data_IF_523366170609
#
_entry.id   IF_523366170609
#
_cell.length_a   1.000
_cell.length_b   1.000
_cell.length_c   1.000
_cell.angle_alpha   90.00
_cell.angle_beta   90.00
_cell.angle_gamma   90.00
#
_symmetry.space_group_name_H-M   'P 1'
#
loop_
_entity.id
_entity.type
_entity.pdbx_description
1 polymer ?
#
# COMPACT_ATOMS: atom_id res chain seq x y z
N UNK A 1 -18.58 39.70 -6.65
CA UNK A 1 -17.70 39.47 -7.92
C UNK A 1 -16.22 39.82 -7.56
N UNK A 2 -15.71 38.62 -7.60
CA UNK A 2 -14.29 37.94 -8.32
C UNK A 2 -13.77 37.17 -7.79
N UNK A 3 -13.77 35.92 -8.20
CA UNK A 3 -13.90 35.22 -8.83
C UNK A 3 -11.86 35.03 -8.65
N UNK A 4 -11.77 33.96 -8.05
CA UNK A 4 -9.69 33.37 -7.94
C UNK A 4 -10.02 31.31 -8.02
N UNK A 5 -10.00 31.07 -9.19
CA UNK A 5 -9.51 29.98 -9.28
C UNK A 5 -8.26 29.52 -8.94
N UNK A 6 -8.37 28.69 -8.23
CA UNK A 6 -6.87 27.77 -8.13
C UNK A 6 -6.94 26.57 -8.87
N UNK A 7 -6.55 26.44 -9.80
CA UNK A 7 -6.60 25.33 -10.91
C UNK A 7 -5.09 24.54 -10.00
N UNK A 8 -5.47 23.15 -8.88
CA UNK A 8 -4.88 22.38 -8.60
C UNK A 8 -3.93 21.63 -9.69
N UNK A 9 -2.58 22.45 -10.01
CA UNK A 9 -1.85 21.53 -10.49
C UNK A 9 -1.03 20.57 -9.98
N UNK A 10 -1.40 19.05 -9.64
CA UNK A 10 -0.69 18.34 -9.20
C UNK A 10 0.54 18.17 -9.97
N UNK A 11 1.62 18.34 -9.05
CA UNK A 11 2.63 18.33 -9.04
C UNK A 11 3.74 16.83 -10.08
N UNK A 12 3.84 16.90 -11.17
CA UNK A 12 4.24 15.85 -11.46
C UNK A 12 5.60 15.52 -11.23
N UNK A 13 6.49 14.38 -9.78
CA UNK A 13 7.62 14.07 -9.79
C UNK A 13 8.80 14.53 -10.66
N UNK A 14 9.67 15.24 -10.73
CA UNK A 14 10.63 15.30 -11.36
C UNK A 14 11.65 13.45 -11.80
N UNK A 15 10.97 13.38 -13.32
CA UNK A 15 11.48 12.33 -13.71
C UNK A 15 13.32 12.63 -13.10
N UNK A 16 14.22 13.24 -13.17
CA UNK A 16 15.80 13.20 -12.73
C UNK A 16 15.63 12.71 -11.20
N UNK A 17 14.85 12.88 -10.37
CA UNK A 17 14.95 12.96 -8.71
C UNK A 17 14.23 11.18 -8.76
N UNK A 18 13.65 10.99 -9.36
CA UNK A 18 13.25 9.74 -9.45
C UNK A 18 14.34 8.17 -9.83
N UNK A 19 14.89 8.33 -11.10
CA UNK A 19 16.00 8.09 -11.57
C UNK A 19 17.12 7.64 -11.17
N UNK A 20 17.21 8.64 -10.00
CA UNK A 20 18.55 8.55 -9.29
C UNK A 20 18.12 7.72 -7.79
N UNK A 21 16.79 7.69 -7.46
CA UNK A 21 16.58 7.14 -6.35
C UNK A 21 15.91 5.99 -6.68
N UNK A 22 15.50 4.97 -7.65
CA UNK A 22 15.63 3.64 -8.19
C UNK A 22 16.51 3.18 -8.36
N UNK A 23 17.85 4.13 -9.12
CA UNK A 23 18.91 3.50 -9.40
C UNK A 23 19.82 3.19 -7.95
N UNK A 24 19.73 3.61 -7.03
CA UNK A 24 20.11 3.74 -5.57
C UNK A 24 19.65 2.31 -4.91
N UNK A 25 18.08 2.36 -5.15
CA UNK A 25 17.24 1.33 -4.47
C UNK A 25 17.67 -0.18 -5.10
N UNK A 26 18.03 -0.23 -6.81
CA UNK A 26 18.80 -1.62 -7.41
C UNK A 26 19.63 -1.58 -6.55
N UNK A 27 20.70 -0.54 -6.55
CA UNK A 27 21.79 -0.95 -6.09
C UNK A 27 22.47 -1.72 -4.75
N UNK A 28 21.25 -1.15 -3.50
CA UNK A 28 21.68 -1.36 -2.10
C UNK A 28 20.34 -3.17 -2.71
N UNK A 29 19.83 -3.46 -3.12
CA UNK A 29 19.12 -4.90 -3.02
C UNK A 29 20.62 -5.89 -3.64
N UNK A 30 21.06 -5.41 -4.72
CA UNK A 30 22.07 -5.92 -5.05
C UNK A 30 23.05 -6.48 -3.92
N UNK A 31 23.60 -5.17 -3.23
CA UNK A 31 24.55 -5.42 -1.51
C UNK A 31 24.21 -6.19 -0.68
N UNK A 32 22.81 -6.10 -0.70
CA UNK A 32 22.42 -6.97 0.33
C UNK A 32 22.37 -8.53 -0.12
N UNK A 33 21.97 -8.62 -1.41
CA UNK A 33 22.19 -10.56 -1.93
C UNK A 33 23.68 -10.51 -1.73
N UNK A 34 24.43 -9.82 -1.83
CA UNK A 34 25.84 -10.53 -1.62
C UNK A 34 26.27 -10.25 -0.25
N UNK A 35 25.71 -10.15 0.94
CA UNK A 35 26.09 -10.50 2.40
C UNK A 35 25.76 -11.39 2.31
N UNK A 36 23.98 -11.87 2.00
CA UNK A 36 23.59 -13.29 2.45
C UNK A 36 24.57 -14.20 2.24
N UNK A 37 25.11 -14.35 0.53
CA UNK A 37 25.38 -15.14 0.23
C UNK A 37 27.40 -15.08 1.09
N UNK A 38 27.67 -14.60 1.69
CA UNK A 38 29.21 -14.17 2.14
C UNK A 38 29.14 -15.11 3.70
N UNK A 39 28.13 -15.85 4.05
CA UNK A 39 28.06 -16.29 5.42
C UNK A 39 27.58 -17.68 5.14
N UNK A 40 27.49 -18.11 4.36
CA UNK A 40 28.15 -19.98 3.74
C UNK A 40 28.50 -20.21 2.94
N UNK A 41 29.74 -20.35 2.84
CA UNK A 41 30.36 -21.71 2.06
C UNK A 41 31.53 -21.34 2.15
N UNK A 42 32.12 -22.31 2.87
CA UNK A 42 33.82 -22.68 2.81
C UNK A 42 34.32 -23.56 1.64
N UNK A 43 35.23 -23.21 1.04
CA UNK A 43 35.81 -23.59 -0.26
C UNK A 43 35.63 -24.63 -1.13
N UNK A 44 34.90 -24.29 -1.96
CA UNK A 44 35.64 -25.17 -3.79
C UNK A 44 35.00 -23.76 -4.89
N UNK A 45 35.94 -23.45 -5.41
CA UNK A 45 35.87 -22.15 -6.86
C UNK A 45 35.21 -23.28 -7.79
N UNK A 46 33.40 -23.09 -8.20
CA UNK A 46 33.57 -23.56 -9.36
C UNK A 46 32.92 -22.69 -10.66
N UNK A 47 33.80 -22.27 -11.86
CA UNK A 47 33.25 -21.46 -12.76
C UNK A 47 31.98 -20.97 -13.10
N UNK A 48 31.00 -21.41 -12.39
CA UNK A 48 29.35 -20.93 -12.29
C UNK A 48 29.57 -19.47 -11.90
N UNK A 49 30.32 -18.60 -11.35
CA UNK A 49 30.09 -17.93 -10.74
C UNK A 49 30.24 -16.94 -11.37
N UNK A 50 31.06 -16.98 -12.17
CA UNK A 50 31.24 -15.96 -13.24
C UNK A 50 30.02 -15.52 -14.61
N UNK A 51 29.53 -16.35 -14.42
CA UNK A 51 28.34 -16.06 -15.77
C UNK A 51 26.92 -15.48 -15.00
N UNK A 52 26.71 -16.10 -13.77
CA UNK A 52 25.13 -15.67 -13.10
C UNK A 52 25.69 -14.08 -12.72
N UNK A 53 27.14 -13.54 -12.45
CA UNK A 53 27.26 -12.33 -12.18
C UNK A 53 26.77 -11.43 -13.68
N UNK A 54 27.06 -12.25 -14.92
CA UNK A 54 26.92 -11.32 -16.33
C UNK A 54 25.98 -11.35 -16.29
N UNK A 55 24.67 -12.48 -16.01
CA UNK A 55 23.36 -12.20 -15.95
C UNK A 55 22.32 -11.49 -15.43
N UNK A 56 22.76 -11.50 -13.78
CA UNK A 56 22.28 -10.41 -13.17
C UNK A 56 22.61 -8.87 -13.64
N UNK A 57 23.79 -8.50 -13.81
CA UNK A 57 24.00 -6.99 -14.36
C UNK A 57 23.23 -7.04 -15.88
N UNK A 58 23.20 -7.84 -16.37
CA UNK A 58 22.28 -8.07 -17.82
C UNK A 58 20.96 -7.61 -17.27
N UNK A 59 20.34 -8.76 -16.15
CA UNK A 59 19.09 -8.11 -16.02
C UNK A 59 18.41 -6.89 -15.20
N UNK A 60 19.91 -6.46 -14.44
CA UNK A 60 19.70 -5.16 -13.83
C UNK A 60 19.87 -4.12 -14.66
N UNK A 61 20.30 -4.12 -15.90
CA UNK A 61 20.37 -3.13 -16.84
C UNK A 61 19.17 -2.99 -17.79
N UNK A 62 18.85 -3.88 -18.02
CA UNK A 62 17.75 -4.19 -18.55
C UNK A 62 16.33 -3.86 -18.25
N UNK A 63 16.11 -3.94 -16.97
CA UNK A 63 15.47 -3.52 -15.48
C UNK A 63 15.39 -1.99 -15.90
N UNK A 64 16.51 -1.45 -15.55
CA UNK A 64 17.03 0.02 -15.38
C UNK A 64 16.58 0.69 -16.94
N UNK A 65 16.72 0.07 -18.29
CA UNK A 65 15.95 0.48 -19.68
C UNK A 65 14.67 0.44 -19.78
N UNK A 66 14.12 -0.24 -19.24
CA UNK A 66 12.58 -0.69 -19.01
C UNK A 66 12.04 0.75 -18.22
N UNK A 67 12.84 0.46 -16.93
CA UNK A 67 11.94 2.14 -16.10
C UNK A 67 12.40 2.87 -16.75
N UNK A 68 13.45 3.46 -17.47
CA UNK A 68 13.69 4.83 -17.89
C UNK A 68 12.99 5.04 -19.00
N UNK A 69 12.26 4.02 -19.91
CA UNK A 69 10.82 4.53 -20.77
C UNK A 69 9.66 4.42 -19.97
N UNK A 70 9.44 4.01 -18.48
CA UNK A 70 8.52 4.11 -18.19
C UNK A 70 7.98 5.38 -17.75
N UNK A 71 6.13 5.11 -17.63
CA UNK A 71 5.69 6.06 -16.77
C UNK A 71 5.61 6.18 -15.07
N UNK A 72 5.96 7.22 -14.56
CA UNK A 72 5.51 7.11 -12.83
C UNK A 72 4.19 7.54 -12.84
N UNK A 73 3.18 6.73 -11.74
CA UNK A 73 2.11 7.25 -11.43
C UNK A 73 2.28 7.40 -9.81
N UNK A 74 2.35 8.05 -8.89
CA UNK A 74 2.04 8.71 -7.79
C UNK A 74 0.47 7.92 -7.31
N UNK A 75 0.20 6.60 -6.49
CA UNK A 75 -0.86 6.12 -6.40
C UNK A 75 -1.19 7.15 -5.45
N UNK A 76 -0.83 7.74 -4.33
CA UNK A 76 -0.45 8.32 -3.05
C UNK A 76 -1.58 9.57 -3.49
N UNK A 77 -2.97 10.19 -3.03
CA UNK A 77 -3.73 11.16 -2.70
C UNK A 77 -3.00 12.29 -1.94
N UNK A 78 -3.23 13.40 -2.01
CA UNK A 78 -2.41 14.51 -1.16
C UNK A 78 -3.74 14.09 0.21
N UNK A 79 -2.89 13.83 1.35
CA UNK A 79 -3.30 14.17 3.02
C UNK A 79 -3.34 14.98 3.81
N UNK A 80 -3.96 14.97 4.51
CA UNK A 80 -3.66 16.15 5.63
C UNK A 80 -4.87 16.02 6.70
N UNK A 81 -5.05 16.66 8.20
CA UNK A 81 -5.53 16.91 9.10
C UNK A 81 -7.29 16.54 8.64
N UNK A 82 -7.70 16.82 7.52
CA UNK A 82 -9.03 16.72 6.68
C UNK A 82 -9.58 15.25 6.46
N UNK A 83 -7.93 14.86 6.05
CA UNK A 83 -8.23 13.66 5.39
C UNK A 83 -9.58 12.34 6.29
N UNK A 84 -10.31 11.24 5.21
CA UNK A 84 -11.02 10.67 5.64
C UNK A 84 -10.67 10.38 6.56
N UNK A 85 -11.11 9.22 7.72
CA UNK A 85 -10.65 8.57 8.39
C UNK A 85 -11.07 7.78 9.53
N UNK A 86 -11.22 6.09 9.19
CA UNK A 86 -11.73 5.29 10.00
C UNK A 86 -12.28 6.03 11.68
N UNK A 87 -13.20 5.50 12.48
CA UNK A 87 -13.42 6.17 13.33
C UNK A 87 -12.79 5.52 14.69
N UNK A 88 -12.44 4.34 14.51
CA UNK A 88 -11.66 4.07 15.22
C UNK A 88 -10.01 4.16 15.46
N UNK A 89 -9.30 4.79 14.15
CA UNK A 89 -8.23 5.33 14.55
C UNK A 89 -7.74 6.93 15.19
N UNK A 90 -6.30 7.19 15.34
CA UNK A 90 -6.50 8.31 15.31
C UNK A 90 -5.86 9.14 14.40
N UNK A 91 -6.77 10.63 14.41
CA UNK A 91 -6.50 12.05 13.70
C UNK A 91 -5.01 11.72 13.27
N UNK A 92 -4.69 12.30 11.97
CA UNK A 92 -3.73 12.81 11.74
C UNK A 92 -3.42 14.46 12.04
N UNK A 93 -1.98 14.78 13.13
CA UNK A 93 -2.28 15.75 13.36
C UNK A 93 -0.61 16.27 12.80
N UNK A 94 -0.40 17.27 12.49
CA UNK A 94 0.91 18.32 12.46
C UNK A 94 1.50 19.65 13.29
N UNK A 95 2.15 19.79 13.99
CA UNK A 95 2.75 21.31 14.61
C UNK A 95 4.38 21.90 14.12
N UNK A 96 4.44 22.47 14.59
CA UNK A 96 5.99 23.62 14.21
C UNK A 96 6.37 23.16 15.27
N UNK A 97 7.00 22.81 15.63
CA UNK A 97 7.95 22.73 16.95
C UNK A 97 9.21 23.83 17.14
N UNK A 98 9.14 24.13 16.09
CA UNK A 98 10.32 24.87 15.66
C UNK A 98 10.13 25.95 14.63
N UNK A 99 10.31 27.49 14.07
CA UNK A 99 9.76 27.84 13.40
C UNK A 99 11.21 28.50 12.69
N UNK A 100 11.18 29.19 11.43
CA UNK A 100 12.20 29.89 10.64
C UNK A 100 12.47 31.51 11.60
N UNK A 101 11.20 31.96 12.00
CA UNK A 101 11.41 33.14 12.45
C UNK A 101 12.02 32.79 14.51
N UNK A 102 11.49 31.60 14.70
CA UNK A 102 12.01 31.65 16.27
C UNK A 102 13.63 30.85 16.34
N UNK A 103 13.78 30.13 15.15
CA UNK A 103 15.34 29.69 15.50
C UNK A 103 16.00 30.59 15.01
N UNK A 104 15.84 31.33 13.81
CA UNK A 104 16.48 32.61 13.29
C UNK A 104 16.80 33.76 14.50
N UNK A 105 16.15 34.35 15.39
CA UNK A 105 15.88 34.71 16.60
C UNK A 105 16.46 33.90 17.74
N UNK A 106 16.85 32.82 17.66
CA UNK A 106 17.32 32.36 18.72
C UNK A 106 19.08 32.62 18.88
N UNK A 107 19.51 33.32 19.30
CA UNK A 107 20.98 33.80 19.60
C UNK A 107 21.46 32.85 19.78
N UNK A 108 21.30 31.63 20.18
CA UNK A 108 21.92 30.10 20.07
C UNK A 108 22.67 29.87 18.93
N UNK A 109 22.36 30.33 17.34
CA UNK A 109 23.16 30.37 16.07
C UNK A 109 23.54 31.35 15.61
N UNK A 110 23.85 31.04 14.65
CA UNK A 110 25.39 32.14 14.18
C UNK A 110 24.53 33.41 13.42
N UNK A 111 23.04 33.59 13.43
CA UNK A 111 22.14 34.43 12.35
C UNK A 111 22.58 33.84 11.18
N UNK A 112 23.15 33.21 10.39
CA UNK A 112 22.81 32.64 9.29
C UNK A 112 21.93 31.30 8.74
N UNK A 113 21.91 30.82 10.06
CA UNK A 113 21.32 29.30 10.23
C UNK A 113 19.64 29.80 10.56
N UNK A 114 18.65 29.16 9.72
CA UNK A 114 17.16 29.00 10.27
C UNK A 114 16.51 27.84 9.88
N UNK A 115 16.02 27.17 10.49
CA UNK A 115 15.43 25.73 10.38
C UNK A 115 13.86 25.76 10.76
N UNK A 116 13.33 24.85 10.49
CA UNK A 116 12.00 24.58 10.87
C UNK A 116 11.94 22.74 11.06
N UNK A 117 11.25 22.64 12.39
CA UNK A 117 11.06 21.29 13.13
C UNK A 117 9.49 21.09 13.47
N UNK A 118 8.73 19.78 13.23
CA UNK A 118 7.66 19.80 13.31
C UNK A 118 7.84 18.77 14.24
N UNK A 119 6.59 18.20 14.90
CA UNK A 119 6.01 16.79 15.35
C UNK A 119 4.77 15.90 14.68
N UNK A 120 4.62 15.18 14.60
CA UNK A 120 3.72 14.60 13.72
C UNK A 120 3.11 13.55 14.48
N UNK A 121 2.04 13.56 14.66
CA UNK A 121 1.22 12.47 15.44
C UNK A 121 0.22 11.74 14.10
N UNK A 122 0.65 10.19 13.38
CA UNK A 122 -0.33 9.54 12.48
C UNK A 122 -0.49 8.85 13.11
N UNK A 123 -1.81 8.00 13.05
CA UNK A 123 -2.00 6.98 12.49
C UNK A 123 -1.54 6.36 11.12
N UNK A 124 -0.33 5.19 10.71
CA UNK A 124 -0.25 4.78 10.15
C UNK A 124 -1.36 3.95 9.14
N UNK A 125 -2.68 3.87 9.62
CA UNK A 125 -4.10 3.03 9.78
C UNK A 125 -5.04 3.96 9.18
N UNK A 126 -5.75 3.57 7.90
CA UNK A 126 -7.05 4.14 6.80
C UNK A 126 -6.91 6.07 7.63
N UNK A 127 -6.29 6.34 7.54
CA UNK A 127 -5.83 8.29 7.14
C UNK A 127 -5.21 8.79 6.29
N UNK A 128 -4.13 7.71 6.09
CA UNK A 128 -3.66 7.67 4.41
C UNK A 128 -3.48 6.46 3.66
N UNK A 129 -2.84 6.68 2.63
CA UNK A 129 -2.57 5.20 2.11
C UNK A 129 -1.61 4.49 2.74
N UNK A 130 -2.19 3.40 3.04
CA UNK A 130 -1.53 2.56 4.11
C UNK A 130 -1.08 1.05 4.33
N UNK A 131 -0.22 0.25 3.86
CA UNK A 131 -0.05 -1.19 4.26
C UNK A 131 -0.41 -1.21 5.71
N UNK A 132 -1.41 -2.34 5.59
CA UNK A 132 -1.84 -3.39 6.63
C UNK A 132 -0.42 -4.71 6.72
N UNK A 133 -0.12 -4.77 7.89
CA UNK A 133 1.03 -5.90 8.19
C UNK A 133 0.48 -7.19 8.61
N UNK A 134 0.94 -7.73 8.38
CA UNK A 134 0.67 -9.21 8.68
C UNK A 134 -0.14 -9.66 10.01
N UNK A 135 0.52 -8.76 10.87
CA UNK A 135 -0.51 -8.54 12.23
C UNK A 135 -1.44 -7.69 12.55
N UNK A 136 -1.62 -7.16 11.70
CA UNK A 136 -2.91 -5.71 11.57
C UNK A 136 -4.51 -6.61 12.20
N UNK A 137 -4.50 -7.61 11.26
CA UNK A 137 -5.84 -8.11 11.60
C UNK A 137 -5.36 -9.79 11.94
N UNK A 138 -6.30 -10.29 13.53
CA UNK A 138 -6.45 -11.30 13.80
C UNK A 138 -7.53 -12.19 13.36
N UNK A 139 -7.61 -13.79 13.41
CA UNK A 139 -9.05 -14.13 13.47
C UNK A 139 -8.62 -15.32 14.77
N UNK A 140 -9.70 -14.90 15.67
CA UNK A 140 -10.20 -15.83 16.81
C UNK A 140 -8.20 -15.71 18.01
N UNK A 141 -8.20 -14.81 17.93
CA UNK A 141 -7.26 -14.47 19.14
C UNK A 141 -5.80 -15.00 18.25
N UNK A 142 -5.59 -15.28 17.02
CA UNK A 142 -4.53 -15.59 16.28
C UNK A 142 -4.01 -14.82 14.67
N UNK A 143 -3.29 -14.66 14.81
CA UNK A 143 -2.15 -14.09 13.74
C UNK A 143 -2.12 -15.01 12.48
N UNK A 144 -1.43 -14.44 11.49
CA UNK A 144 -1.01 -15.36 10.47
C UNK A 144 0.29 -16.23 10.99
N UNK A 145 -0.07 -17.41 10.18
CA UNK A 145 0.91 -18.56 10.54
C UNK A 145 0.41 -19.40 12.32
N UNK A 146 -0.79 -18.80 13.04
CA UNK A 146 -0.93 -19.35 14.49
C UNK A 146 -0.33 -18.54 14.96
N UNK A 147 0.32 -17.60 14.94
CA UNK A 147 0.47 -16.84 16.12
C UNK A 147 -0.37 -16.29 16.85
N UNK A 148 0.17 -16.55 18.39
CA UNK A 148 -0.64 -15.95 19.52
C UNK A 148 -0.97 -14.31 19.26
N UNK A 149 -1.59 -13.80 18.78
CA UNK A 149 -1.97 -12.26 19.10
C UNK A 149 -2.08 -11.65 20.24
N UNK A 150 -2.13 -11.85 21.35
CA UNK A 150 -2.39 -11.36 22.56
C UNK A 150 -0.86 -11.45 23.33
N UNK A 151 -0.04 -12.48 23.07
CA UNK A 151 1.32 -12.04 23.29
C UNK A 151 2.30 -11.53 22.57
N UNK A 152 1.87 -11.73 20.74
CA UNK A 152 2.21 -10.76 20.23
C UNK A 152 2.31 -9.20 20.19
N UNK A 153 1.17 -8.89 20.88
CA UNK A 153 1.02 -7.27 21.34
C UNK A 153 1.05 -7.23 23.08
N UNK A 154 1.87 -8.65 23.74
CA UNK A 154 1.89 -7.55 24.97
C UNK A 154 2.66 -6.62 25.51
N UNK A 155 3.55 -6.31 24.77
CA UNK A 155 3.90 -4.80 25.17
C UNK A 155 3.58 -3.88 24.35
N UNK A 156 3.14 -2.89 24.51
CA UNK A 156 2.13 -1.60 23.99
C UNK A 156 2.74 -0.92 23.02
N UNK A 157 4.09 -1.36 23.19
CA UNK A 157 5.13 -0.23 22.58
C UNK A 157 5.13 -0.79 20.62
N UNK A 158 4.86 -1.71 20.31
CA UNK A 158 4.40 -2.19 18.97
C UNK A 158 4.52 -4.07 18.84
N UNK A 159 3.95 -4.05 18.05
CA UNK A 159 3.47 -5.93 17.38
C UNK A 159 5.10 -6.17 17.27
N UNK A 160 5.11 -7.38 18.21
CA UNK A 160 6.86 -8.69 18.11
C UNK A 160 7.69 -7.72 19.12
N UNK A 161 7.55 -6.74 19.79
CA UNK A 161 8.54 -5.92 20.83
C UNK A 161 8.30 -6.97 21.89
N UNK A 162 7.63 -8.03 22.20
CA UNK A 162 7.59 -8.95 23.65
C UNK A 162 8.52 -10.16 22.82
N UNK A 163 9.18 -10.30 21.74
CA UNK A 163 9.62 -11.46 21.04
C UNK A 163 8.85 -12.48 20.40
N UNK A 164 7.46 -12.36 20.37
CA UNK A 164 6.65 -12.95 19.85
C UNK A 164 5.73 -12.28 18.29
N UNK A 165 6.29 -13.39 17.13
CA UNK A 165 5.29 -12.71 16.38
C UNK A 165 6.08 -11.68 15.88
N UNK A 166 7.15 -10.63 15.27
CA UNK A 166 8.27 -9.82 15.07
C UNK A 166 8.22 -9.95 13.60
N UNK A 167 7.86 -11.14 13.12
CA UNK A 167 8.37 -11.20 11.77
C UNK A 167 6.81 -10.64 10.59
N UNK A 168 5.69 -10.79 11.51
CA UNK A 168 4.35 -9.79 11.38
C UNK A 168 4.39 -8.51 11.24
N UNK A 169 4.98 -8.21 11.73
CA UNK A 169 5.20 -5.94 11.83
C UNK A 169 5.53 -5.45 10.55
N UNK A 170 5.36 -4.34 10.18
CA UNK A 170 5.81 -3.72 8.75
C UNK A 170 7.22 -3.43 8.89
N UNK A 171 7.97 -3.55 9.91
CA UNK A 171 9.70 -2.84 9.49
C UNK A 171 10.05 -4.38 8.83
N UNK A 172 9.17 -6.09 8.95
CA UNK A 172 9.51 -6.96 8.32
C UNK A 172 8.95 -7.20 6.97
N UNK A 173 8.23 -6.10 6.51
CA UNK A 173 7.51 -6.23 5.44
C UNK A 173 9.14 -6.79 3.87
N UNK A 174 8.52 -7.69 3.54
CA UNK A 174 9.10 -8.30 2.38
C UNK A 174 9.57 -7.64 1.70
N UNK A 175 11.06 -7.44 1.07
CA UNK A 175 11.54 -6.49 0.00
C UNK A 175 11.61 -6.95 -1.43
N UNK A 176 11.12 -8.23 -1.85
CA UNK A 176 10.93 -8.69 -2.78
C UNK A 176 9.37 -7.63 -2.88
N UNK A 177 8.29 -7.64 -2.19
CA UNK A 177 7.17 -6.21 -2.57
C UNK A 177 7.42 -4.99 -2.91
N UNK A 178 8.67 -4.64 -2.14
CA UNK A 178 8.50 -3.34 -2.45
C UNK A 178 9.08 -3.09 -4.14
N UNK A 179 9.12 -3.68 -4.29
CA UNK A 179 9.22 -4.07 -5.77
C UNK A 179 8.99 -4.64 -6.39
N UNK A 180 7.77 -4.93 -6.65
CA UNK A 180 6.97 -6.57 -7.76
C UNK A 180 6.38 -5.56 -8.86
N UNK A 181 5.47 -6.88 -9.38
CA UNK A 181 4.57 -6.73 -10.55
C UNK A 181 3.27 -6.07 -10.25
N UNK A 182 2.92 -4.78 -10.43
CA UNK A 182 1.54 -4.55 -9.88
C UNK A 182 0.82 -4.66 -11.17
N UNK A 183 -0.58 -5.27 -11.02
CA UNK A 183 -1.74 -5.29 -12.00
C UNK A 183 -3.12 -4.84 -11.65
N UNK A 184 -3.47 -3.79 -12.68
CA UNK A 184 -4.44 -3.04 -12.13
C UNK A 184 -5.70 -3.64 -13.02
N UNK A 185 -7.03 -3.97 -11.71
CA UNK A 185 -8.32 -4.33 -12.29
C UNK A 185 -9.21 -3.24 -12.07
N UNK A 186 -9.79 -2.84 -13.15
CA UNK A 186 -10.65 -1.87 -13.54
C UNK A 186 -12.05 -2.06 -13.38
N UNK A 187 -12.54 -2.89 -12.30
CA UNK A 187 -13.98 -2.73 -12.11
C UNK A 187 -14.64 -1.89 -12.50
N UNK A 188 -14.38 -0.54 -11.96
CA UNK A 188 -15.73 0.60 -12.17
C UNK A 188 -15.63 1.10 -13.63
N UNK A 189 -14.73 0.94 -14.55
CA UNK A 189 -14.59 0.68 -15.82
C UNK A 189 -15.49 -0.08 -16.70
N UNK A 190 -14.78 -1.11 -16.25
CA UNK A 190 -15.77 -2.67 -16.97
C UNK A 190 -17.16 -2.36 -16.74
N UNK A 191 -17.60 -2.42 -15.44
CA UNK A 191 -18.93 -2.33 -14.98
C UNK A 191 -19.33 -1.19 -15.46
N UNK A 192 -18.98 -0.05 -15.56
CA UNK A 192 -20.31 1.41 -16.03
C UNK A 192 -19.99 1.63 -17.29
N UNK A 193 -19.06 1.09 -17.38
CA UNK A 193 -19.02 1.92 -19.33
C UNK A 193 -17.85 2.43 -19.23
N UNK A 194 -17.56 3.43 -18.30
CA UNK A 194 -17.13 5.11 -18.03
C UNK A 194 -16.18 5.25 -17.22
N UNK A 195 -14.97 5.84 -17.25
CA UNK A 195 -13.77 5.98 -16.58
C UNK A 195 -14.22 6.82 -15.34
N UNK A 196 -15.09 7.61 -15.51
CA UNK A 196 -15.16 8.53 -14.59
C UNK A 196 -16.76 8.26 -13.79
N UNK A 197 -16.94 7.11 -13.68
CA UNK A 197 -18.32 6.75 -13.08
C UNK A 197 -18.06 5.89 -11.97
N UNK A 198 -18.15 6.04 -10.83
CA UNK A 198 -17.65 5.15 -9.81
C UNK A 198 -18.62 4.24 -9.65
N UNK A 199 -18.86 2.97 -8.95
CA UNK A 199 -19.29 1.89 -8.37
C UNK A 199 -20.17 2.46 -7.30
N UNK A 200 -21.29 2.29 -7.23
CA UNK A 200 -22.57 2.17 -6.25
C UNK A 200 -21.97 1.96 -4.95
N UNK A 201 -22.20 2.56 -3.61
CA UNK A 201 -21.96 2.82 -2.42
C UNK A 201 -21.68 1.08 -2.15
N UNK A 202 -22.48 0.15 -2.16
CA UNK A 202 -23.43 -1.23 -1.37
C UNK A 202 -22.71 -1.54 -2.40
N UNK A 203 -22.22 -1.91 -3.35
CA UNK A 203 -21.16 -2.88 -4.90
C UNK A 203 -20.40 -3.65 -4.06
N UNK A 204 -21.10 -5.32 -3.80
CA UNK A 204 -20.24 -6.35 -3.56
C UNK A 204 -19.11 -6.50 -4.80
N UNK A 205 -17.73 -6.30 -4.88
CA UNK A 205 -17.24 -7.27 -6.13
C UNK A 205 -16.87 -8.64 -5.49
N UNK A 206 -17.64 -9.56 -6.83
CA UNK A 206 -17.42 -10.88 -6.56
C UNK A 206 -15.86 -11.26 -7.47
N UNK A 207 -15.78 -12.62 -7.22
CA UNK A 207 -15.21 -13.30 -8.08
C UNK A 207 -14.91 -13.53 -9.87
N UNK A 208 -16.43 -12.90 -9.87
CA UNK A 208 -16.88 -12.94 -11.35
C UNK A 208 -16.67 -11.62 -12.33
N UNK A 209 -16.83 -10.60 -11.21
CA UNK A 209 -16.79 -9.64 -11.45
C UNK A 209 -15.18 -9.38 -11.78
N UNK A 210 -14.05 -9.59 -10.90
CA UNK A 210 -12.95 -9.51 -11.23
C UNK A 210 -12.05 -10.79 -12.67
N UNK A 211 -12.34 -11.78 -12.61
CA UNK A 211 -12.45 -12.53 -13.34
C UNK A 211 -13.09 -11.40 -15.29
N UNK A 212 -14.19 -11.45 -15.11
CA UNK A 212 -14.71 -11.03 -16.29
C UNK A 212 -13.58 -9.35 -16.75
N UNK A 213 -13.50 -8.68 -15.64
CA UNK A 213 -12.50 -7.36 -15.90
C UNK A 213 -11.16 -8.52 -16.27
N UNK A 214 -10.56 -8.89 -16.20
CA UNK A 214 -9.22 -9.47 -16.54
C UNK A 214 -9.58 -9.67 -17.52
N UNK A 215 -10.56 -10.77 -18.12
CA UNK A 215 -10.62 -11.03 -19.34
C UNK A 215 -10.86 -9.94 -20.41
N UNK A 216 -11.86 -8.98 -19.87
CA UNK A 216 -11.96 -8.18 -20.68
C UNK A 216 -10.61 -7.35 -21.09
N UNK A 217 -10.25 -6.75 -20.29
CA UNK A 217 -8.44 -6.15 -20.13
C UNK A 217 -7.24 -6.83 -20.89
N UNK A 218 -8.16 -8.01 -21.50
CA UNK A 218 -6.37 -8.94 -21.27
C UNK A 218 -5.62 -9.01 -20.35
N UNK A 219 -5.75 -9.12 -19.30
CA UNK A 219 -4.92 -8.71 -18.15
C UNK A 219 -4.90 -10.59 -17.82
N UNK A 220 -3.65 -10.92 -17.48
CA UNK A 220 -3.77 -12.09 -16.88
C UNK A 220 -3.21 -12.31 -15.34
N UNK A 221 -3.42 -12.49 -14.11
CA UNK A 221 -2.86 -12.98 -13.13
C UNK A 221 -1.92 -13.68 -12.69
N UNK A 222 -0.88 -13.06 -12.19
CA UNK A 222 0.52 -14.48 -11.61
C UNK A 222 0.31 -14.56 -10.16
N UNK A 223 1.19 -15.40 -9.70
CA UNK A 223 1.61 -15.53 -8.49
C UNK A 223 2.47 -14.69 -8.30
N UNK A 224 2.40 -13.45 -6.82
CA UNK A 224 3.37 -12.69 -6.72
C UNK A 224 2.92 -11.66 -7.01
N UNK A 225 1.59 -11.22 -7.37
CA UNK A 225 0.95 -9.98 -8.00
C UNK A 225 0.71 -9.29 -7.18
N UNK A 226 0.94 -8.02 -7.07
CA UNK A 226 0.27 -6.74 -6.42
C UNK A 226 -1.37 -6.46 -6.98
N UNK A 227 -1.84 -6.95 -6.52
CA UNK A 227 -3.27 -6.52 -7.36
C UNK A 227 -3.90 -5.40 -6.72
N UNK A 228 -4.52 -4.59 -7.41
CA UNK A 228 -5.29 -3.34 -7.68
C UNK A 228 -6.54 -3.10 -8.31
N UNK A 229 -7.34 -2.89 -7.31
CA UNK A 229 -8.89 -2.99 -7.81
C UNK A 229 -8.87 -1.46 -7.86
N UNK A 230 -9.70 -0.91 -8.99
CA UNK A 230 -9.98 0.42 -8.82
C UNK A 230 -11.87 0.22 -8.92
N UNK A 231 -12.34 1.38 -8.00
CA UNK A 231 -13.96 1.10 -7.45
C UNK A 231 -13.95 2.50 -8.40
N UNK A 232 -13.54 3.34 -8.76
CA UNK A 232 -13.63 4.74 -8.68
C UNK A 232 -13.46 5.95 -7.79
N UNK A 233 -13.47 5.11 -6.49
CA UNK A 233 -13.60 5.96 -5.23
C UNK A 233 -12.57 7.20 -4.88
N UNK A 234 -11.65 6.79 -5.32
CA UNK A 234 -10.30 7.72 -5.01
C UNK A 234 -10.23 9.16 -5.10
N UNK A 235 -10.88 9.83 -5.96
CA UNK A 235 -11.54 10.92 -6.14
C UNK A 235 -12.40 11.67 -4.62
N UNK A 236 -12.98 11.03 -4.65
CA UNK A 236 -14.08 11.87 -2.97
C UNK A 236 -12.91 11.73 -1.34
N UNK A 237 -11.82 10.46 -1.92
CA UNK A 237 -10.87 11.36 -0.48
C UNK A 237 -10.18 12.33 -0.63
N UNK A 238 -10.35 13.18 -1.61
CA UNK A 238 -10.47 14.56 -1.37
C UNK A 238 -11.20 15.70 -1.58
N UNK A 239 -12.51 15.03 -2.67
CA UNK A 239 -12.92 15.91 -2.98
C UNK A 239 -14.47 16.02 -2.25
N UNK A 240 -14.77 14.79 -1.96
CA UNK A 240 -16.18 14.59 -0.54
C UNK A 240 -15.59 13.87 0.47
N UNK A 241 -14.66 14.07 1.44
CA UNK A 241 -13.75 13.30 2.67
C UNK A 241 -15.27 12.35 3.23
N UNK A 242 -16.21 13.63 3.56
CA UNK A 242 -17.53 12.57 4.21
C UNK A 242 -18.44 11.53 3.77
N UNK A 243 -18.43 11.57 2.37
CA UNK A 243 -18.86 10.59 1.30
C UNK A 243 -17.85 9.28 1.15
N UNK A 244 -16.88 9.33 1.61
CA UNK A 244 -15.56 8.83 1.42
C UNK A 244 -15.29 8.14 2.68
N UNK A 245 -15.68 8.53 3.63
CA UNK A 245 -15.53 7.87 5.40
C UNK A 245 -16.82 7.73 5.84
N UNK A 246 -17.92 7.24 4.88
CA UNK A 246 -19.43 7.59 4.78
C UNK A 246 -19.94 5.89 5.29
N UNK A 247 -20.60 5.19 5.49
CA UNK A 247 -21.46 4.18 6.14
C UNK A 247 -21.22 3.21 4.98
N UNK A 248 -21.14 3.11 3.75
CA UNK A 248 -21.13 1.91 2.76
C UNK A 248 -20.07 2.77 1.25
N UNK A 249 -18.93 1.69 0.74
CA UNK A 249 -18.17 1.94 -0.19
C UNK A 249 -17.91 0.81 -0.57
N UNK A 250 -18.07 0.50 -2.33
CA UNK A 250 -17.98 -0.43 -2.49
C UNK A 250 -16.57 -1.12 -2.16
N UNK A 251 -16.64 -2.65 -2.74
CA UNK A 251 -15.14 -3.44 -2.52
C UNK A 251 -15.28 -4.68 -2.55
N UNK A 252 -14.31 -5.83 -2.61
CA UNK A 252 -14.61 -7.46 -2.63
C UNK A 252 -15.50 -7.29 -1.27
N UNK A 253 -16.23 -8.73 -2.09
CA UNK A 253 -16.53 -9.67 -0.98
C UNK A 253 -16.05 -10.70 -0.54
N UNK A 254 -16.60 -11.22 0.41
CA UNK A 254 -14.99 -12.82 0.37
C UNK A 254 -15.25 -13.71 -1.11
N UNK A 255 -16.11 -13.80 -1.66
CA UNK A 255 -15.95 -14.54 -2.98
C UNK A 255 -14.58 -13.77 -3.98
N UNK A 256 -14.55 -12.41 -3.58
CA UNK A 256 -13.93 -11.93 -4.53
C UNK A 256 -12.38 -11.77 -4.07
N UNK A 257 -12.31 -11.61 -2.36
CA UNK A 257 -11.10 -11.96 -1.94
C UNK A 257 -10.70 -13.17 -2.12
N UNK A 258 -11.42 -14.30 -2.27
CA UNK A 258 -10.93 -16.21 -2.58
C UNK A 258 -10.28 -16.07 -3.84
N UNK A 259 -11.13 -15.36 -5.01
CA UNK A 259 -10.36 -15.17 -6.37
C UNK A 259 -9.04 -14.56 -6.32
N UNK A 260 -8.74 -13.96 -5.59
CA UNK A 260 -7.35 -13.00 -5.90
C UNK A 260 -6.34 -14.25 -4.80
N UNK A 261 -6.73 -14.92 -3.47
CA UNK A 261 -6.19 -15.74 -2.97
C UNK A 261 -5.68 -16.52 -4.13
N UNK A 262 -6.20 -16.99 -4.71
CA UNK A 262 -6.64 -18.52 -5.68
C UNK A 262 -5.67 -18.25 -6.68
N UNK A 263 -5.35 -16.91 -7.23
CA UNK A 263 -4.56 -16.47 -8.36
C UNK A 263 -3.08 -16.35 -7.73
N UNK A 264 -3.14 -16.46 -6.39
CA UNK A 264 -1.65 -16.29 -5.81
C UNK A 264 -1.16 -14.79 -5.42
N UNK A 265 -2.32 -14.01 -5.36
CA UNK A 265 -1.87 -12.24 -5.16
C UNK A 265 -0.88 -12.54 -3.62
N UNK A 266 0.22 -11.47 -3.68
CA UNK A 266 0.81 -11.55 -2.15
C UNK A 266 0.25 -10.00 -1.46
N UNK A 267 -0.15 -8.96 -2.38
CA UNK A 267 -0.58 -7.89 -1.99
C UNK A 267 -1.67 -7.69 -2.38
N UNK A 268 -3.04 -7.01 -1.85
CA UNK A 268 -4.16 -6.47 -2.42
C UNK A 268 -4.32 -5.12 -2.30
N UNK A 269 -5.08 -4.30 -2.97
CA UNK A 269 -5.41 -3.24 -2.35
C UNK A 269 -6.53 -2.62 -3.49
N UNK A 270 -6.71 -1.22 -3.19
CA UNK A 270 -7.81 -0.55 -3.44
C UNK A 270 -8.04 0.80 -3.41
N UNK A 271 -9.03 1.91 -3.95
CA UNK A 271 -9.15 2.92 -3.78
C UNK A 271 -9.98 3.53 -2.81
N UNK A 272 -10.43 2.97 -2.14
CA UNK A 272 -12.08 3.03 -0.91
C UNK A 272 -10.74 3.58 0.46
N UNK A 273 -11.81 3.74 1.61
CA UNK A 273 -11.66 3.65 3.26
C UNK A 273 -11.34 2.47 3.46
N UNK A 274 -11.89 1.45 3.23
CA UNK A 274 -11.64 -0.20 4.32
C UNK A 274 -11.47 -1.12 2.28
N UNK A 275 -10.81 -1.91 1.95
CA UNK A 275 -10.16 -3.14 1.23
C UNK A 275 -11.60 -3.55 0.84
N UNK A 276 -12.50 -4.21 1.73
CA UNK A 276 -13.75 -4.92 1.45
C UNK A 276 -15.03 -3.94 1.46
N UNK A 277 -16.04 -4.35 1.09
CA UNK A 277 -17.24 -3.96 0.59
C UNK A 277 -17.81 -2.92 2.27
N UNK A 278 -18.41 -1.85 2.31
CA UNK A 278 -18.46 -1.45 3.76
C UNK A 278 -20.03 -1.54 3.42
N UNK A 279 -20.93 -1.99 4.37
CA UNK A 279 -20.59 -2.21 5.59
C UNK A 279 -19.70 -3.70 5.60
N UNK A 280 -18.49 -4.01 6.62
CA UNK A 280 -18.20 -4.77 6.39
C UNK A 280 -18.52 -5.97 7.09
N UNK A 281 -19.43 -6.68 6.70
CA UNK A 281 -20.31 -7.97 7.80
C UNK A 281 -20.60 -8.48 6.58
N UNK A 282 -20.30 -10.08 7.53
CA UNK A 282 -21.27 -11.23 6.72
C UNK A 282 -21.79 -11.98 7.49
N UNK A 283 -23.24 -12.08 7.10
CA UNK A 283 -24.19 -12.68 8.25
C UNK A 283 -24.40 -13.89 7.69
N UNK A 284 -24.27 -15.61 8.27
CA UNK A 284 -24.65 -16.41 8.02
C UNK A 284 -25.92 -17.15 8.43
N UNK A 285 -26.88 -17.91 8.48
CA UNK A 285 -27.86 -18.94 9.48
C UNK A 285 -26.88 -18.84 10.92
N UNK A 286 -25.52 -19.10 11.06
CA UNK A 286 -24.90 -19.89 11.91
C UNK A 286 -23.88 -18.86 12.44
N UNK A 287 -23.54 -17.75 11.82
CA UNK A 287 -22.51 -16.82 11.70
C UNK A 287 -22.78 -15.81 11.71
N UNK A 288 -21.83 -14.66 12.28
CA UNK A 288 -22.01 -13.05 12.28
C UNK A 288 -20.54 -12.64 12.13
N UNK A 289 -19.83 -12.15 11.40
CA UNK A 289 -18.18 -11.56 11.12
C UNK A 289 -18.17 -10.37 11.02
N UNK A 290 -17.61 -9.71 11.61
CA UNK A 290 -16.73 -8.14 10.86
C UNK A 290 -15.67 -8.31 10.68
N UNK A 291 -15.29 -7.57 9.52
CA UNK A 291 -13.93 -7.76 8.60
C UNK A 291 -13.98 -9.17 7.92
N UNK A 292 -14.65 -9.75 7.71
CA UNK A 292 -14.42 -11.32 7.33
C UNK A 292 -13.44 -11.29 5.99
N UNK A 293 -13.11 -10.56 5.18
CA UNK A 293 -12.66 -10.40 4.08
C UNK A 293 -10.88 -10.03 4.39
N UNK A 294 -10.98 -9.13 5.58
CA UNK A 294 -9.50 -8.41 5.99
C UNK A 294 -9.07 -9.58 6.97
N UNK A 295 -9.50 -10.60 7.35
CA UNK A 295 -9.23 -11.64 8.24
C UNK A 295 -9.36 -12.71 7.74
N UNK A 296 -9.53 -12.96 6.06
CA UNK A 296 -8.74 -14.23 4.97
C UNK A 296 -7.81 -13.90 4.46
N UNK A 297 -8.08 -13.04 4.07
CA UNK A 297 -6.52 -12.09 3.41
C UNK A 297 -5.27 -12.07 4.16
N UNK A 298 -5.60 -11.23 5.21
CA UNK A 298 -4.21 -11.43 6.28
C UNK A 298 -4.23 -12.63 7.09
N UNK A 299 -5.12 -12.59 8.20
CA UNK A 299 -4.72 -13.93 9.11
C UNK A 299 -4.81 -15.47 8.48
N UNK A 300 -5.65 -15.47 7.47
CA UNK A 300 -5.76 -16.93 6.85
C UNK A 300 -4.43 -17.01 5.66
N UNK A 301 -4.94 -16.01 4.99
CA UNK A 301 -3.63 -16.34 3.35
C UNK A 301 -2.33 -15.19 4.03
N UNK A 302 -1.94 -14.41 4.73
CA UNK A 302 -0.36 -14.10 5.17
C UNK A 302 -0.56 -12.64 3.45
N UNK A 303 -1.73 -12.35 3.25
CA UNK A 303 -1.59 -11.35 1.64
C UNK A 303 -1.54 -9.65 2.80
N UNK A 304 -0.80 -9.14 2.35
CA UNK A 304 -1.27 -7.53 2.31
C UNK A 304 -2.18 -6.91 2.23
N UNK A 305 -2.50 -5.98 2.71
CA UNK A 305 -3.68 -4.86 2.31
C UNK A 305 -3.20 -4.14 1.79
N UNK A 306 -3.72 -2.74 1.07
CA UNK A 306 -3.09 -1.42 0.87
C UNK A 306 -4.40 -0.63 0.24
N UNK A 307 -4.61 0.54 1.19
CA UNK A 307 -6.08 0.87 1.09
C UNK A 307 -5.82 2.37 1.36
N UNK A 308 -6.66 3.34 0.09
CA UNK A 308 -6.54 4.76 0.09
C UNK A 308 -5.96 4.99 -1.18
N UNK A 309 -5.62 4.09 -2.06
CA UNK A 309 -5.03 4.28 -3.48
C UNK A 309 -6.17 5.19 -4.55
N UNK A 310 -5.26 6.23 -5.00
CA UNK A 310 -5.56 7.06 -6.25
C UNK A 310 -5.29 6.64 -7.45
N UNK A 311 -6.66 5.61 -8.14
CA UNK A 311 -5.73 4.40 -9.19
C UNK A 311 -6.00 5.56 -10.42
N UNK A 312 -6.98 6.68 -10.63
CA UNK A 312 -7.34 7.61 -11.81
C UNK A 312 -6.53 7.85 -13.21
N UNK A 313 -5.23 8.39 -12.65
CA UNK A 313 -4.50 8.40 -13.73
C UNK A 313 -3.33 6.76 -14.51
N UNK A 314 -3.40 5.83 -13.43
CA UNK A 314 -2.95 4.43 -13.58
C UNK A 314 -4.29 3.95 -14.84
N UNK A 315 -5.18 4.14 -14.39
CA UNK A 315 -6.53 3.63 -15.38
C UNK A 315 -6.90 4.37 -16.33
N UNK A 316 -6.30 5.78 -16.97
CA UNK A 316 -6.41 6.81 -18.03
C UNK A 316 -6.07 6.31 -19.37
#
# INVERSE_FOLDING_TARGET
MRDSGATNQQTAVNRRDFVRAAGALAAALTLEGFKETASADDGRSDGRRSNDRRDDAGRVQDFIREVKGARLFDLCPTWDENSPIASVNPKFSMKLDATHANTFRNGQFDQHLSFTSEIMQWSGQHGAPSIDALGHIGRDGRLFGGVNAFDATSDPRGLGRSGVGAHLAMDHYATDLLVNRGVLLDVATFLTGKTSKPLAAGFEITARHLADTAHAQGTELHRGDTVLIRTGWGPFFTSDPAQYAGASSPGPGVDGAQFLIDHGARVVGNDTLTFEKRPPIRVTPTDFEVFPVHMLVIADHGIHIIENFLLEELAA
#
